data_IF_750494232273
#
_entry.id   IF_750494232273
#
_cell.length_a   1.000
_cell.length_b   1.000
_cell.length_c   1.000
_cell.angle_alpha   90.00
_cell.angle_beta   90.00
_cell.angle_gamma   90.00
#
_symmetry.space_group_name_H-M   'P 1'
#
loop_
_entity.id
_entity.type
_entity.pdbx_description
1 polymer ?
#
# COMPACT_ATOMS: atom_id res chain seq x y z
N UNK A 1 -5.19 -5.69 -20.23
CA UNK A 1 -4.77 -5.67 -18.50
C UNK A 1 -4.40 -6.37 -17.89
N UNK A 2 -3.63 -6.12 -16.65
CA UNK A 2 -2.88 -7.24 -15.98
C UNK A 2 -3.79 -8.07 -15.11
N UNK A 3 -4.69 -7.30 -15.25
CA UNK A 3 -5.93 -8.82 -14.50
C UNK A 3 -6.53 -10.35 -15.49
N UNK A 4 -6.53 -10.10 -16.55
CA UNK A 4 -6.43 -10.80 -17.41
C UNK A 4 -5.98 -11.56 -17.87
N UNK A 5 -4.74 -11.93 -17.43
CA UNK A 5 -4.14 -12.97 -17.15
C UNK A 5 -4.06 -13.71 -15.88
N UNK A 6 -4.68 -13.34 -14.97
CA UNK A 6 -5.40 -13.64 -13.93
C UNK A 6 -6.65 -14.30 -13.95
N UNK A 7 -7.08 -13.98 -15.57
CA UNK A 7 -8.85 -14.74 -15.77
C UNK A 7 -9.70 -14.10 -14.70
N UNK A 8 -9.64 -13.16 -14.60
CA UNK A 8 -10.28 -12.00 -13.58
C UNK A 8 -10.57 -10.96 -14.61
N UNK A 9 -12.13 -10.55 -14.32
CA UNK A 9 -12.61 -9.39 -15.09
C UNK A 9 -12.15 -8.01 -13.84
N UNK A 10 -11.54 -7.46 -14.18
CA UNK A 10 -11.03 -6.63 -13.04
C UNK A 10 -11.85 -5.26 -13.69
N UNK A 11 -12.46 -4.31 -12.56
CA UNK A 11 -12.91 -2.71 -12.14
C UNK A 11 -11.79 -2.19 -11.98
N UNK A 12 -10.97 -2.29 -11.33
CA UNK A 12 -9.61 -1.67 -10.92
C UNK A 12 -8.59 -2.63 -10.62
N UNK A 13 -7.17 -2.13 -10.81
CA UNK A 13 -6.31 -2.90 -10.48
C UNK A 13 -4.83 -1.98 -10.28
N UNK A 14 -4.56 -2.49 -8.99
CA UNK A 14 -3.18 -1.74 -8.22
C UNK A 14 -1.91 -2.45 -7.50
N UNK A 15 -1.02 -2.19 -7.81
CA UNK A 15 -0.09 -2.80 -6.50
C UNK A 15 -0.10 -2.28 -5.39
N UNK A 16 -0.23 -3.06 -4.53
CA UNK A 16 -0.25 -2.63 -3.37
C UNK A 16 0.99 -3.40 -2.20
N UNK A 17 1.42 -2.46 -0.68
CA UNK A 17 2.15 -2.90 -0.07
C UNK A 17 1.61 -3.19 1.32
N UNK A 18 1.51 -3.81 1.88
CA UNK A 18 1.44 -3.59 3.47
C UNK A 18 2.86 -3.28 4.02
N UNK A 19 2.53 -2.13 5.25
CA UNK A 19 3.92 -2.18 6.15
C UNK A 19 4.03 -3.45 6.88
N UNK A 20 5.42 -3.23 8.12
CA UNK A 20 5.96 -4.38 8.13
C UNK A 20 4.86 -4.99 9.22
N UNK A 21 4.26 -5.88 9.12
CA UNK A 21 3.78 -6.71 10.33
C UNK A 21 4.12 -6.80 11.40
N UNK A 22 3.74 -6.27 12.94
CA UNK A 22 3.68 -6.63 13.73
C UNK A 22 4.29 -7.83 14.33
N UNK A 23 4.80 -7.78 15.83
CA UNK A 23 4.83 -8.93 16.47
C UNK A 23 3.57 -9.81 16.51
N UNK A 24 2.84 -10.58 16.79
CA UNK A 24 1.58 -11.10 17.53
C UNK A 24 2.07 -12.06 18.73
N UNK A 25 1.02 -11.78 19.67
CA UNK A 25 1.29 -12.16 20.99
C UNK A 25 1.62 -13.72 20.41
N UNK A 26 2.61 -14.60 21.63
CA UNK A 26 2.91 -16.00 21.73
C UNK A 26 2.29 -16.32 21.34
N UNK A 27 0.89 -17.02 21.99
CA UNK A 27 -0.14 -17.65 22.08
C UNK A 27 -0.76 -17.40 20.42
N UNK A 28 -0.92 -16.60 20.12
CA UNK A 28 -1.69 -16.54 18.42
C UNK A 28 -0.43 -16.58 17.60
N UNK A 29 0.46 -16.70 17.41
CA UNK A 29 1.79 -17.29 16.89
C UNK A 29 1.80 -18.69 17.07
N UNK A 30 1.72 -19.47 17.90
CA UNK A 30 1.78 -20.52 18.55
C UNK A 30 0.69 -21.40 17.40
N UNK A 31 -0.87 -20.74 17.62
CA UNK A 31 -1.58 -21.18 17.28
C UNK A 31 -1.98 -21.41 15.61
N UNK A 32 -1.39 -20.06 15.08
CA UNK A 32 -1.65 -19.88 13.91
C UNK A 32 0.10 -21.28 13.01
N UNK A 33 0.43 -21.72 13.33
CA UNK A 33 1.63 -22.81 13.46
C UNK A 33 3.11 -21.93 12.88
N UNK A 34 3.17 -20.71 13.35
CA UNK A 34 4.61 -19.86 13.49
C UNK A 34 4.67 -19.39 11.97
N UNK A 35 3.69 -18.70 11.19
CA UNK A 35 3.84 -18.46 9.71
C UNK A 35 4.98 -17.66 10.19
N UNK A 36 5.38 -16.93 8.53
CA UNK A 36 6.78 -16.41 8.29
C UNK A 36 5.61 -14.71 8.32
N UNK A 37 6.52 -13.77 9.12
CA UNK A 37 5.96 -12.43 9.31
C UNK A 37 6.75 -11.34 8.25
N UNK A 38 7.83 -12.00 7.54
CA UNK A 38 8.45 -10.99 6.87
C UNK A 38 8.58 -11.26 5.23
N UNK A 39 8.50 -11.00 4.06
CA UNK A 39 8.68 -11.52 2.92
C UNK A 39 9.34 -12.10 3.17
N UNK A 40 9.76 -13.04 2.06
CA UNK A 40 11.44 -14.25 1.60
C UNK A 40 12.17 -13.12 1.14
N UNK A 41 13.80 -14.23 1.08
CA UNK A 41 14.61 -13.15 0.73
C UNK A 41 14.72 -13.55 -0.49
N UNK A 42 15.37 -12.04 -1.43
CA UNK A 42 15.36 -12.24 -2.68
C UNK A 42 16.94 -13.07 -2.83
N UNK A 43 16.50 -14.11 -4.20
CA UNK A 43 17.78 -14.61 -4.64
C UNK A 43 18.52 -13.44 -5.08
N UNK A 44 19.75 -13.76 -4.76
CA UNK A 44 21.03 -12.73 -4.87
C UNK A 44 21.09 -12.42 -6.30
N UNK A 45 20.79 -11.57 -7.30
CA UNK A 45 20.69 -11.59 -8.62
C UNK A 45 20.60 -10.21 -8.60
N UNK A 46 21.63 -9.35 -8.65
CA UNK A 46 22.28 -7.94 -7.98
C UNK A 46 23.75 -7.22 -8.12
N UNK A 47 24.91 -7.89 -8.48
CA UNK A 47 26.35 -7.63 -8.15
C UNK A 47 26.32 -6.63 -9.58
N UNK A 48 25.34 -7.04 -10.27
CA UNK A 48 25.39 -5.83 -11.43
C UNK A 48 24.79 -4.30 -11.29
N UNK A 49 23.70 -4.57 -10.55
CA UNK A 49 22.54 -3.59 -10.04
C UNK A 49 23.30 -2.99 -9.16
N UNK A 50 24.38 -2.91 -8.38
CA UNK A 50 24.97 -2.34 -7.55
C UNK A 50 26.11 -1.54 -8.50
N UNK A 51 26.79 -2.25 -9.21
CA UNK A 51 27.75 -1.46 -9.62
C UNK A 51 27.16 -0.26 -10.93
N UNK A 52 25.86 0.07 -11.21
CA UNK A 52 25.75 0.76 -12.18
C UNK A 52 24.76 1.61 -11.44
N UNK A 53 24.42 1.97 -10.07
CA UNK A 53 23.91 2.51 -9.06
C UNK A 53 25.18 3.39 -8.44
N UNK A 54 26.78 2.79 -8.26
CA UNK A 54 27.80 3.48 -7.88
C UNK A 54 28.15 4.73 -9.50
N UNK A 55 28.07 4.05 -10.64
CA UNK A 55 28.11 4.85 -11.80
C UNK A 55 27.43 6.39 -11.84
N UNK A 56 26.03 5.65 -11.73
CA UNK A 56 25.08 7.00 -11.74
C UNK A 56 24.82 7.87 -10.34
N UNK A 57 25.54 7.57 -9.66
CA UNK A 57 25.41 8.07 -7.86
C UNK A 57 25.81 9.98 -8.32
N UNK A 58 26.87 10.56 -8.38
CA UNK A 58 26.81 11.44 -8.65
C UNK A 58 26.32 12.32 -9.37
N UNK A 59 25.54 11.94 -10.53
CA UNK A 59 24.68 12.27 -11.38
C UNK A 59 23.24 12.89 -10.57
N UNK A 60 23.05 12.11 -9.69
CA UNK A 60 21.93 11.88 -8.95
C UNK A 60 22.02 12.99 -7.77
N UNK A 61 23.16 12.63 -7.18
CA UNK A 61 23.36 13.42 -6.24
C UNK A 61 23.51 15.05 -6.70
N UNK A 62 23.94 15.18 -8.46
CA UNK A 62 23.69 16.90 -8.69
C UNK A 62 22.43 17.21 -8.64
N UNK A 63 21.53 16.42 -9.79
CA UNK A 63 20.13 16.56 -9.88
C UNK A 63 19.51 16.87 -8.28
N UNK A 64 19.69 16.10 -7.59
CA UNK A 64 19.27 16.61 -5.97
C UNK A 64 19.03 17.83 -5.43
N UNK A 65 20.57 17.98 -5.48
CA UNK A 65 20.98 19.12 -5.41
C UNK A 65 20.64 20.75 -5.95
N UNK A 66 20.45 20.35 -7.12
CA UNK A 66 19.88 22.10 -7.92
C UNK A 66 18.19 21.81 -8.27
N UNK A 67 17.77 20.52 -7.36
CA UNK A 67 16.60 20.63 -7.25
C UNK A 67 15.96 21.39 -5.64
N UNK A 68 17.45 21.01 -4.79
CA UNK A 68 16.97 21.67 -3.79
C UNK A 68 17.35 23.24 -3.33
N UNK A 69 18.23 23.53 -4.40
CA UNK A 69 18.58 25.08 -4.61
C UNK A 69 17.40 25.49 -5.20
N UNK A 70 16.68 25.33 -6.06
CA UNK A 70 15.74 25.70 -6.61
C UNK A 70 14.53 26.07 -6.28
N UNK A 71 14.30 25.48 -5.27
CA UNK A 71 12.92 24.68 -4.25
C UNK A 71 13.31 26.05 -3.11
N UNK A 72 14.04 26.06 -2.70
CA UNK A 72 14.91 27.43 -1.80
C UNK A 72 14.82 28.70 -2.58
N UNK A 73 15.20 28.63 -3.39
CA UNK A 73 15.40 29.93 -4.37
C UNK A 73 13.42 30.27 -4.57
N UNK A 74 12.68 29.36 -4.70
CA UNK A 74 11.75 29.54 -5.12
C UNK A 74 10.42 29.99 -4.30
N UNK A 75 11.33 29.30 -2.72
CA UNK A 75 10.46 29.88 -1.33
C UNK A 75 10.75 30.98 -0.76
N UNK A 76 12.08 31.28 -1.12
CA UNK A 76 12.62 32.77 -1.09
C UNK A 76 12.09 33.74 -1.68
N UNK A 77 11.34 33.51 -2.97
CA UNK A 77 10.98 34.42 -3.90
C UNK A 77 9.82 34.41 -4.09
N UNK A 78 8.89 33.19 -3.30
CA UNK A 78 7.56 33.42 -3.24
C UNK A 78 6.94 34.15 -2.94
N UNK A 79 5.43 34.41 -4.14
CA UNK A 79 4.71 36.03 -3.70
C UNK A 79 4.04 36.04 -2.62
N UNK A 80 3.39 36.73 -2.20
CA UNK A 80 2.28 36.49 -0.68
C UNK A 80 1.45 35.29 -0.77
N UNK A 81 0.57 35.23 -2.22
CA UNK A 81 -0.77 34.46 -2.19
C UNK A 81 0.67 32.65 -2.57
N UNK A 82 1.11 32.51 -3.13
CA UNK A 82 1.97 31.87 -2.93
C UNK A 82 2.49 31.30 -1.15
N UNK A 83 2.52 31.59 -0.46
CA UNK A 83 2.74 31.77 0.88
C UNK A 83 1.69 31.20 1.57
N UNK A 84 0.48 31.89 1.46
CA UNK A 84 -1.03 31.47 1.87
C UNK A 84 -0.97 30.04 1.44
N UNK A 85 -1.22 29.61 -0.56
CA UNK A 85 -0.98 28.70 -0.55
C UNK A 85 -0.48 27.28 -0.11
N UNK A 86 1.29 27.61 0.03
CA UNK A 86 2.02 26.62 1.22
C UNK A 86 1.22 26.64 2.50
N UNK A 87 0.89 27.65 3.32
CA UNK A 87 0.18 27.55 4.63
C UNK A 87 -1.27 26.76 4.28
N UNK A 88 -1.95 26.61 3.53
CA UNK A 88 -3.08 26.18 3.94
C UNK A 88 -2.97 24.41 3.44
N UNK A 89 -1.52 24.17 2.34
CA UNK A 89 -1.38 22.77 2.06
C UNK A 89 -0.75 22.45 3.46
N UNK A 90 -0.08 23.29 4.40
CA UNK A 90 0.76 22.83 5.57
C UNK A 90 -0.60 22.42 7.01
N UNK A 91 -1.58 23.34 6.10
CA UNK A 91 -2.73 22.78 7.30
C UNK A 91 -3.56 21.59 7.12
N UNK A 92 -3.74 21.56 5.64
CA UNK A 92 -4.26 20.39 5.48
C UNK A 92 -2.92 19.14 5.64
N UNK A 93 -2.26 19.24 5.71
CA UNK A 93 -1.08 17.77 5.70
C UNK A 93 -1.29 17.94 7.11
N UNK A 94 -1.24 18.96 8.13
CA UNK A 94 -1.62 18.51 9.48
C UNK A 94 -2.50 17.77 10.15
N UNK A 95 -3.71 18.46 9.41
CA UNK A 95 -5.17 17.66 9.51
C UNK A 95 -5.21 16.20 9.08
N UNK A 96 -4.62 15.78 8.36
CA UNK A 96 -4.69 14.59 7.45
C UNK A 96 -3.96 13.83 8.97
N UNK A 97 -2.62 14.03 9.08
CA UNK A 97 -1.44 13.51 10.17
C UNK A 97 -2.41 13.18 11.44
N UNK A 98 -2.88 14.29 11.75
CA UNK A 98 -3.67 14.21 12.79
C UNK A 98 -5.38 13.47 13.03
N UNK A 99 -5.86 12.94 11.81
CA UNK A 99 -6.77 12.09 11.24
C UNK A 99 -6.55 10.82 11.14
N UNK A 100 -4.92 10.18 10.87
CA UNK A 100 -4.26 9.11 10.54
C UNK A 100 -3.84 8.77 12.02
N UNK A 101 -3.64 9.48 12.77
CA UNK A 101 -3.20 8.93 14.06
C UNK A 101 -4.02 8.86 14.97
N UNK A 102 -4.99 9.45 14.94
CA UNK A 102 -6.58 9.71 15.57
C UNK A 102 -7.20 8.48 15.39
N UNK A 103 -7.33 7.74 13.64
CA UNK A 103 -8.04 6.25 13.71
C UNK A 103 -6.89 5.44 13.80
N UNK A 104 -5.47 5.32 14.17
CA UNK A 104 -4.46 4.45 13.97
C UNK A 104 -4.15 3.87 12.51
N UNK A 105 -4.50 5.14 11.85
CA UNK A 105 -4.17 4.34 10.28
C UNK A 105 -2.78 4.54 10.23
N UNK A 106 -1.63 5.02 10.74
CA UNK A 106 -0.46 4.60 11.26
C UNK A 106 0.17 3.46 10.91
N UNK A 107 -0.83 2.54 11.67
CA UNK A 107 -0.13 1.28 12.20
C UNK A 107 -0.55 0.12 10.58
N UNK A 108 -0.36 -1.05 10.16
CA UNK A 108 -0.83 -1.36 9.37
C UNK A 108 -1.93 -2.56 9.17
N UNK A 109 -3.01 -2.89 10.78
CA UNK A 109 -3.75 -3.21 10.92
C UNK A 109 -4.19 -2.49 12.57
N UNK A 110 -5.45 -2.91 13.02
CA UNK A 110 -6.63 -2.52 13.73
C UNK A 110 -5.89 -2.87 14.94
N UNK A 111 -5.26 -3.88 15.26
CA UNK A 111 -4.39 -4.53 16.30
C UNK A 111 -4.89 -5.85 16.81
N UNK A 112 -6.48 -6.32 16.25
CA UNK A 112 -6.81 -7.20 16.64
C UNK A 112 -6.68 -8.41 15.82
N UNK A 113 -5.57 -9.22 16.74
CA UNK A 113 -5.16 -10.76 15.61
C UNK A 113 -6.22 -11.54 16.23
N UNK A 114 -7.53 -11.77 16.66
CA UNK A 114 -8.68 -12.64 16.95
C UNK A 114 -9.13 -12.26 16.04
N UNK A 115 -9.54 -10.65 15.13
CA UNK A 115 -10.02 -10.33 13.83
C UNK A 115 -9.98 -11.45 12.92
N UNK A 116 -10.83 -10.39 11.36
CA UNK A 116 -10.53 -11.30 10.35
C UNK A 116 -9.16 -11.09 9.82
N UNK A 117 -9.08 -9.48 9.78
CA UNK A 117 -8.05 -9.04 9.58
C UNK A 117 -6.59 -9.75 10.48
N UNK A 118 -6.76 -9.52 11.66
CA UNK A 118 -5.18 -10.49 12.14
C UNK A 118 -5.32 -11.57 11.50
N UNK A 119 -5.89 -12.30 11.54
CA UNK A 119 -5.99 -13.82 11.22
C UNK A 119 -5.66 -13.78 9.83
N UNK A 120 -6.10 -12.86 8.98
CA UNK A 120 -5.63 -12.89 7.39
C UNK A 120 -4.21 -12.10 7.08
N UNK A 121 -3.59 -10.87 7.84
CA UNK A 121 -2.10 -10.92 8.32
C UNK A 121 -1.53 -11.88 8.75
N UNK A 122 -1.56 -12.78 9.64
CA UNK A 122 -1.17 -13.88 9.81
C UNK A 122 -0.75 -14.67 9.07
N UNK A 123 -1.46 -14.77 7.95
CA UNK A 123 -1.52 -15.81 6.87
C UNK A 123 -0.58 -14.90 5.22
N UNK A 124 -0.77 -13.57 5.65
CA UNK A 124 0.05 -12.93 4.38
C UNK A 124 1.31 -13.24 3.65
N UNK A 125 2.04 -13.71 4.57
CA UNK A 125 3.48 -13.87 3.74
C UNK A 125 3.29 -15.52 3.67
N UNK A 126 2.47 -16.50 4.52
CA UNK A 126 2.14 -17.83 3.71
C UNK A 126 2.06 -18.10 2.49
N UNK A 127 1.04 -17.09 1.98
CA UNK A 127 0.68 -17.37 0.94
C UNK A 127 0.93 -16.68 -0.35
N UNK A 128 2.01 -15.90 -0.23
CA UNK A 128 3.26 -15.53 -0.63
C UNK A 128 4.37 -14.71 -0.24
N UNK A 129 5.74 -15.29 -0.69
CA UNK A 129 6.92 -14.81 0.12
C UNK A 129 7.08 -13.34 -0.38
N UNK A 130 6.19 -13.02 -1.62
CA UNK A 130 6.46 -11.33 -2.22
C UNK A 130 6.24 -10.31 -1.25
N UNK A 131 6.95 -9.09 -1.20
CA UNK A 131 6.16 -7.74 0.02
C UNK A 131 4.37 -7.41 -1.09
N UNK A 132 4.59 -7.11 -2.17
CA UNK A 132 3.68 -6.31 -2.89
C UNK A 132 2.60 -7.68 -3.20
N UNK A 133 1.38 -7.25 -3.53
CA UNK A 133 0.04 -7.71 -3.52
C UNK A 133 -0.53 -6.78 -5.13
N UNK A 134 -1.31 -7.51 -6.32
CA UNK A 134 -2.03 -6.68 -7.19
C UNK A 134 -3.21 -7.09 -6.17
N UNK A 135 -3.66 -5.82 -5.86
CA UNK A 135 -4.97 -5.92 -5.28
C UNK A 135 -6.51 -5.44 -6.79
N UNK A 136 -6.89 -6.53 -6.68
CA UNK A 136 -8.06 -6.27 -8.08
C UNK A 136 -9.41 -5.86 -7.30
N UNK A 137 -10.00 -4.97 -7.67
CA UNK A 137 -11.61 -4.68 -7.47
C UNK A 137 -12.41 -5.28 -8.39
N UNK A 138 -13.21 -6.46 -8.33
CA UNK A 138 -14.17 -7.12 -8.78
C UNK A 138 -15.61 -6.75 -8.28
N UNK A 139 -16.56 -6.96 -9.25
CA UNK A 139 -17.93 -7.09 -9.35
C UNK A 139 -18.11 -7.35 -7.95
N UNK A 140 -17.68 -8.33 -7.57
CA UNK A 140 -18.54 -9.54 -6.20
C UNK A 140 -17.61 -9.89 -5.23
N UNK A 141 -15.93 -8.20 -4.79
CA UNK A 141 -15.64 -8.75 -3.90
C UNK A 141 -13.79 -8.37 -4.21
N UNK A 142 -13.02 -8.84 -3.66
CA UNK A 142 -11.62 -8.46 -3.73
C UNK A 142 -10.66 -9.51 -4.21
N UNK A 143 -9.75 -9.63 -5.43
CA UNK A 143 -8.81 -10.11 -5.46
C UNK A 143 -7.62 -10.11 -5.14
N UNK A 144 -6.75 -10.84 -4.53
CA UNK A 144 -5.52 -10.43 -4.17
C UNK A 144 -4.50 -11.64 -5.26
N UNK A 145 -3.60 -10.96 -6.39
CA UNK A 145 -2.79 -11.40 -6.69
C UNK A 145 -1.32 -11.40 -6.56
N UNK A 146 0.01 -12.45 -6.14
CA UNK A 146 1.13 -12.00 -6.39
C UNK A 146 2.25 -12.82 -6.53
N UNK A 147 3.36 -13.06 -6.49
CA UNK A 147 4.71 -14.05 -7.19
C UNK A 147 4.75 -14.94 -6.02
N UNK A 148 4.52 -16.28 -6.21
CA UNK A 148 4.61 -17.09 -5.14
C UNK A 148 5.88 -17.39 -4.14
N UNK A 149 7.17 -16.63 -4.87
CA UNK A 149 8.09 -16.24 -4.03
C UNK A 149 8.74 -15.00 -4.70
N UNK A 150 9.91 -13.93 -3.75
CA UNK A 150 9.82 -13.28 -3.82
C UNK A 150 10.88 -12.90 -5.66
N UNK A 151 10.54 -11.64 -6.04
CA UNK A 151 10.92 -11.53 -7.36
C UNK A 151 11.61 -9.88 -7.57
N UNK A 152 12.33 -9.58 -8.09
CA UNK A 152 12.91 -8.61 -8.22
C UNK A 152 12.54 -7.87 -9.51
N UNK A 153 12.53 -8.74 -10.83
CA UNK A 153 11.69 -8.19 -11.64
C UNK A 153 10.41 -9.16 -12.21
N UNK A 154 10.05 -8.73 -13.16
CA UNK A 154 8.71 -9.78 -14.00
C UNK A 154 7.47 -10.02 -12.89
N UNK A 155 7.76 -9.40 -11.94
CA UNK A 155 6.39 -9.66 -10.88
C UNK A 155 4.79 -9.96 -11.49
N UNK A 156 4.63 -8.96 -12.27
CA UNK A 156 3.77 -9.15 -13.61
C UNK A 156 3.47 -10.65 -14.20
N UNK A 157 4.34 -10.85 -14.75
CA UNK A 157 4.47 -12.28 -15.35
C UNK A 157 4.03 -13.81 -14.49
N UNK A 158 4.98 -13.74 -13.08
CA UNK A 158 4.69 -14.63 -12.08
C UNK A 158 3.97 -14.57 -11.00
N UNK A 159 2.92 -13.86 -11.39
CA UNK A 159 1.77 -13.22 -10.11
C UNK A 159 0.95 -14.80 -10.52
N UNK A 160 0.16 -14.73 -9.45
CA UNK A 160 -0.83 -15.98 -9.62
C UNK A 160 -1.79 -15.58 -7.98
N UNK A 161 -3.56 -16.01 -8.37
CA UNK A 161 -4.35 -15.39 -7.38
C UNK A 161 -3.91 -15.95 -6.11
N UNK A 162 -3.68 -15.35 -5.16
CA UNK A 162 -3.13 -16.13 -3.63
C UNK A 162 -4.20 -15.83 -2.73
N UNK A 163 -5.31 -14.79 -2.91
CA UNK A 163 -6.59 -15.03 -2.16
C UNK A 163 -7.64 -14.46 -2.77
N UNK A 164 -8.71 -14.73 -2.51
CA UNK A 164 -9.89 -13.81 -2.57
C UNK A 164 -10.99 -13.70 -1.05
N UNK A 165 -11.48 -12.61 -1.86
CA UNK A 165 -12.78 -12.47 -0.48
C UNK A 165 -14.05 -11.64 -1.09
N UNK A 166 -15.07 -12.65 -0.79
CA UNK A 166 -15.92 -11.99 -1.65
C UNK A 166 -16.38 -10.56 -0.59
N UNK A 167 -17.35 -10.02 -1.69
CA UNK A 167 -17.59 -8.84 -0.94
C UNK A 167 -18.56 -8.92 0.42
N UNK A 168 -19.42 -10.34 0.82
CA UNK A 168 -19.22 -10.06 2.11
C UNK A 168 -18.88 -10.60 3.09
N UNK A 169 -17.05 -10.85 3.07
CA UNK A 169 -16.09 -11.63 3.79
C UNK A 169 -15.07 -9.90 4.19
N UNK A 170 -15.12 -9.07 2.76
CA UNK A 170 -14.09 -8.11 2.93
C UNK A 170 -15.05 -6.82 1.58
N UNK A 171 -14.52 -5.39 1.87
CA UNK A 171 -14.68 -4.31 0.94
C UNK A 171 -13.08 -3.52 1.25
N UNK A 172 -13.50 -2.98 -0.09
CA UNK A 172 -12.15 -1.99 -0.30
C UNK A 172 -12.66 -0.58 -0.10
N UNK A 173 -11.77 -0.04 0.82
CA UNK A 173 -12.58 1.41 1.50
C UNK A 173 -11.29 2.57 1.42
N UNK A 174 -11.54 3.84 0.57
CA UNK A 174 -10.99 5.35 0.93
C UNK A 174 -11.40 5.82 2.57
N UNK A 175 -9.95 5.40 3.64
CA UNK A 175 -10.75 6.16 4.91
C UNK A 175 -10.92 7.06 4.64
N UNK A 176 -10.22 8.27 3.65
CA UNK A 176 -10.72 9.33 3.82
C UNK A 176 -11.75 10.04 2.76
N UNK A 177 -12.10 8.39 2.22
CA UNK A 177 -13.55 9.98 1.04
C UNK A 177 -12.98 10.65 0.24
N UNK A 178 -11.89 10.73 -0.72
CA UNK A 178 -11.20 11.75 -1.43
C UNK A 178 -10.66 12.72 -0.51
N UNK A 179 -10.90 13.19 0.09
CA UNK A 179 -10.82 14.39 1.23
C UNK A 179 -9.33 14.57 0.85
N UNK A 180 -8.09 13.76 1.15
CA UNK A 180 -6.73 13.72 1.05
C UNK A 180 -6.40 12.52 -0.04
N UNK A 181 -5.53 13.51 -0.55
CA UNK A 181 -4.75 12.42 -1.94
C UNK A 181 -3.92 11.99 -1.14
N UNK A 182 -4.21 10.08 -0.62
CA UNK A 182 -3.01 9.53 0.01
C UNK A 182 -2.82 8.66 -1.01
N UNK A 183 -1.69 7.59 -0.32
CA UNK A 183 -1.63 6.41 -0.97
C UNK A 183 -2.61 5.33 0.29
N UNK A 184 -3.14 5.64 0.83
CA UNK A 184 -3.83 4.43 2.06
C UNK A 184 -5.40 3.86 1.35
N UNK A 185 -5.37 2.66 0.99
CA UNK A 185 -6.48 2.15 1.19
C UNK A 185 -6.58 1.20 2.14
N UNK A 186 -7.70 0.92 2.70
CA UNK A 186 -8.34 -0.09 3.65
C UNK A 186 -9.10 -1.31 3.26
N UNK A 187 -8.47 -2.66 3.19
CA UNK A 187 -9.30 -3.92 3.23
C UNK A 187 -10.61 -3.97 4.71
N UNK A 188 -11.69 -3.83 4.90
CA UNK A 188 -12.37 -3.76 5.77
C UNK A 188 -13.03 -4.99 6.11
N UNK A 189 -12.70 -5.42 6.98
CA UNK A 189 -13.41 -7.09 6.91
C UNK A 189 -14.80 -6.98 7.40
N UNK A 190 -16.13 -7.65 6.93
CA UNK A 190 -17.23 -7.69 7.97
C UNK A 190 -17.64 -7.98 9.13
N UNK A 191 -16.44 -8.31 10.38
CA UNK A 191 -16.32 -8.08 11.85
C UNK A 191 -16.02 -6.53 12.40
N UNK A 192 -16.24 -5.99 11.15
CA UNK A 192 -15.07 -4.58 11.06
C UNK A 192 -13.49 -4.26 11.56
N UNK A 193 -13.32 -5.57 11.36
CA UNK A 193 -11.56 -5.70 11.71
C UNK A 193 -10.85 -4.36 10.33
N UNK A 194 -9.87 -4.45 9.93
CA UNK A 194 -9.19 -3.68 9.18
C UNK A 194 -7.79 -4.16 8.75
N UNK A 195 -7.54 -4.10 7.52
CA UNK A 195 -6.15 -4.06 7.02
C UNK A 195 -5.60 -2.81 6.22
N UNK A 196 -4.78 -2.65 6.53
CA UNK A 196 -4.04 -0.86 5.73
C UNK A 196 -3.35 -1.56 4.49
N UNK A 197 -3.55 -0.85 3.26
CA UNK A 197 -2.82 -1.05 2.37
C UNK A 197 -2.18 -0.05 1.72
N UNK A 198 -0.85 0.28 1.25
CA UNK A 198 0.10 1.17 0.62
C UNK A 198 -0.57 1.05 -0.52
N UNK A 199 -0.42 2.16 -2.04
CA UNK A 199 -0.37 1.98 -3.20
C UNK A 199 0.44 2.97 -3.33
N UNK A 200 1.13 2.20 -4.65
CA UNK A 200 2.40 2.93 -5.32
C UNK A 200 2.51 4.71 -5.44
N UNK A 201 0.89 4.89 -6.38
CA UNK A 201 0.70 6.32 -6.55
C UNK A 201 -0.45 6.88 -5.35
N UNK A 202 -0.74 8.13 -5.29
CA UNK A 202 -1.49 8.75 -4.44
C UNK A 202 -2.72 8.98 -5.42
N UNK A 203 -3.60 8.47 -5.79
CA UNK A 203 -4.91 8.74 -6.50
C UNK A 203 -4.33 7.68 -7.51
N UNK A 204 -4.19 6.24 -7.46
CA UNK A 204 -3.98 5.68 -8.45
C UNK A 204 -5.62 5.06 -8.55
N UNK A 205 -5.02 3.72 -10.05
CA UNK A 205 -6.52 3.11 -10.13
C UNK A 205 -7.25 2.96 -8.79
N UNK A 206 -6.75 2.14 -8.15
CA UNK A 206 -8.14 1.87 -6.92
C UNK A 206 -8.49 3.01 -6.52
N UNK A 207 -8.16 4.31 -5.40
CA UNK A 207 -8.44 5.57 -5.07
C UNK A 207 -9.44 5.94 -6.39
N UNK A 208 -9.14 6.40 -7.25
CA UNK A 208 -10.40 6.80 -8.54
C UNK A 208 -11.86 5.43 -8.60
N UNK A 209 -11.34 4.58 -8.36
CA UNK A 209 -12.04 3.68 -8.38
C UNK A 209 -12.96 3.73 -6.64
N UNK A 210 -13.07 3.53 -5.76
CA UNK A 210 -12.83 3.69 -4.78
C UNK A 210 -14.15 5.06 -4.59
N UNK A 211 -13.63 6.57 -5.57
CA UNK A 211 -14.15 7.74 -5.34
C UNK A 211 -15.84 7.32 -6.10
N UNK A 212 -15.86 6.55 -7.19
CA UNK A 212 -17.09 6.54 -8.08
C UNK A 212 -18.20 5.38 -6.95
N UNK A 213 -17.67 4.94 -6.24
CA UNK A 213 -18.75 3.61 -5.26
C UNK A 213 -19.14 4.48 -4.61
N UNK A 214 -20.23 4.16 -4.18
CA UNK A 214 -21.71 5.01 -3.14
C UNK A 214 -20.86 4.39 -2.04
N UNK A 215 -20.58 5.31 -1.01
CA UNK A 215 -19.92 5.39 0.61
C UNK A 215 -20.29 4.09 1.05
N UNK A 216 -19.30 3.26 1.33
CA UNK A 216 -19.79 2.49 2.47
C UNK A 216 -20.16 3.09 3.66
N UNK A 217 -20.97 2.17 4.09
CA UNK A 217 -21.92 2.47 5.55
C UNK A 217 -21.19 2.62 6.34
N UNK A 218 -20.58 3.85 7.50
CA UNK A 218 -19.86 4.37 8.33
C UNK A 218 -20.16 3.23 9.54
#
# INVERSE_FOLDING_TARGET
MMADRLGVRAEAAEWCTIDKIPQPPAEVLRAAGHPPLRPGRLRPLGMVGAALALLFAPLVMLLSLLADAEEALKRALATKSERERLRAKDAADRRRDALIAERGLDQVFDGNWHGDAGRFLLGWYSRSAHPERLVVAVEDGIVLAAPPKRVSVGKEKHMRVVARLSGSEAVLVDPFNGEFDTRIVLVRFRDRSWLRLGTVEPRGALHKYLLRQPLADS
#
